data_IF_883066371389
#
_entry.id   IF_883066371389
#
_cell.length_a   1.000
_cell.length_b   1.000
_cell.length_c   1.000
_cell.angle_alpha   90.00
_cell.angle_beta   90.00
_cell.angle_gamma   90.00
#
_symmetry.space_group_name_H-M   'P 1'
#
loop_
_entity.id
_entity.type
_entity.pdbx_description
1 polymer ?
#
# COMPACT_ATOMS: atom_id res chain seq x y z
N UNK A 1 -11.94 -27.82 -2.02
CA UNK A 1 -12.06 -26.33 -0.61
C UNK A 1 -10.56 -26.54 0.12
N UNK A 2 -9.10 -26.17 -0.98
CA UNK A 2 -7.84 -25.89 -0.28
C UNK A 2 -7.46 -24.47 -0.65
N UNK A 3 -8.16 -23.83 -0.82
CA UNK A 3 -7.74 -22.68 -2.47
C UNK A 3 -7.55 -21.21 -1.81
N UNK A 4 -8.73 -21.14 -0.49
CA UNK A 4 -8.66 -19.86 0.10
C UNK A 4 -7.49 -19.17 0.86
N UNK A 5 -7.15 -20.24 1.66
CA UNK A 5 -5.92 -20.34 2.68
C UNK A 5 -4.58 -19.70 2.28
N UNK A 6 -4.48 -20.59 1.26
CA UNK A 6 -3.41 -20.75 0.16
C UNK A 6 -3.07 -19.11 -0.65
N UNK A 7 -4.17 -18.42 -0.72
CA UNK A 7 -4.27 -17.12 -1.89
C UNK A 7 -4.04 -16.28 -0.35
N UNK A 8 -5.02 -16.35 0.31
CA UNK A 8 -4.70 -15.47 1.51
C UNK A 8 -3.17 -15.04 2.29
N UNK A 9 -2.30 -16.47 2.14
CA UNK A 9 -1.25 -16.74 2.48
C UNK A 9 -0.18 -15.74 1.83
N UNK A 10 -0.53 -15.73 0.57
CA UNK A 10 0.40 -15.08 -0.61
C UNK A 10 -0.40 -14.34 -0.65
N UNK A 11 -1.15 -13.47 -0.49
CA UNK A 11 -1.50 -12.02 0.11
C UNK A 11 -0.73 -11.39 0.99
N UNK A 12 -1.24 -11.96 1.90
CA UNK A 12 -0.52 -11.62 3.64
C UNK A 12 0.99 -11.17 3.12
N UNK A 13 1.66 -12.55 2.42
CA UNK A 13 3.04 -12.37 2.08
C UNK A 13 3.29 -11.79 1.37
N UNK A 14 3.23 -11.32 0.09
CA UNK A 14 3.23 -10.02 -0.50
C UNK A 14 2.79 -8.36 -0.17
N UNK A 15 2.37 -8.31 0.76
CA UNK A 15 1.75 -6.94 1.36
C UNK A 15 3.36 -6.99 2.32
N UNK A 16 3.54 -7.67 3.65
CA UNK A 16 4.63 -7.92 3.89
C UNK A 16 5.47 -7.63 3.57
N UNK A 17 6.22 -8.21 2.11
CA UNK A 17 7.15 -7.99 1.16
C UNK A 17 7.13 -6.34 1.02
N UNK A 18 6.00 -5.72 0.50
CA UNK A 18 5.80 -4.61 0.44
C UNK A 18 6.10 -3.34 1.32
N UNK A 19 5.68 -4.13 2.59
CA UNK A 19 5.64 -3.21 3.39
C UNK A 19 7.48 -2.88 4.00
N UNK A 20 7.67 -4.45 4.40
CA UNK A 20 9.06 -4.53 4.81
C UNK A 20 10.32 -3.42 3.58
N UNK A 21 9.98 -3.53 2.24
CA UNK A 21 10.62 -2.56 1.60
C UNK A 21 10.47 -1.10 1.46
N UNK A 22 8.81 -0.64 1.95
CA UNK A 22 8.63 1.15 2.35
C UNK A 22 9.63 1.29 3.35
N UNK A 23 9.40 0.18 4.89
CA UNK A 23 11.03 0.44 5.65
C UNK A 23 12.52 1.08 5.43
N UNK A 24 12.40 -0.29 4.66
CA UNK A 24 13.97 -0.36 4.42
C UNK A 24 14.35 0.75 3.44
N UNK A 25 13.65 0.87 2.42
CA UNK A 25 14.09 2.23 1.21
C UNK A 25 13.59 3.74 2.34
N UNK A 26 12.72 4.40 3.56
CA UNK A 26 12.68 5.08 4.06
C UNK A 26 14.15 5.02 5.20
N UNK A 27 13.90 3.71 5.64
CA UNK A 27 15.85 4.04 6.71
C UNK A 27 16.83 4.83 5.93
N UNK A 28 17.43 3.57 4.61
CA UNK A 28 18.45 4.14 3.76
C UNK A 28 18.28 5.31 3.32
N UNK A 29 17.23 5.78 2.96
CA UNK A 29 17.33 7.37 2.48
C UNK A 29 16.78 8.28 3.41
N UNK A 30 16.66 8.54 4.68
CA UNK A 30 16.27 9.34 5.87
C UNK A 30 17.78 10.01 5.61
N UNK A 31 18.89 9.31 5.49
CA UNK A 31 19.68 10.33 5.79
C UNK A 31 20.78 10.73 4.90
N UNK A 32 20.04 10.60 3.39
CA UNK A 32 21.11 10.80 2.24
C UNK A 32 20.18 12.16 1.48
N UNK A 33 18.30 11.79 1.64
CA UNK A 33 17.64 13.09 1.05
C UNK A 33 16.80 13.12 2.29
N UNK A 34 15.84 14.18 1.93
CA UNK A 34 15.44 14.96 3.09
C UNK A 34 13.92 14.05 2.61
N UNK A 35 13.57 13.88 4.37
CA UNK A 35 12.61 12.79 5.05
C UNK A 35 11.12 12.93 3.86
N UNK A 36 11.08 14.29 3.31
CA UNK A 36 9.35 14.16 2.73
C UNK A 36 9.67 13.23 1.22
N UNK A 37 10.93 13.77 0.42
CA UNK A 37 11.22 12.72 -0.95
C UNK A 37 11.57 11.56 -0.19
N UNK A 38 12.16 11.28 0.61
CA UNK A 38 12.68 10.00 1.04
C UNK A 38 11.43 8.80 1.05
N UNK A 39 10.50 9.04 1.83
CA UNK A 39 9.12 9.15 1.96
C UNK A 39 8.35 8.85 0.80
N UNK A 40 7.82 9.83 0.07
CA UNK A 40 7.16 9.55 -1.33
C UNK A 40 8.55 8.08 -2.25
N UNK A 41 9.37 8.26 -2.34
CA UNK A 41 10.26 7.15 -3.36
C UNK A 41 9.79 5.80 -2.59
N UNK A 42 9.75 5.51 -0.90
CA UNK A 42 9.91 4.41 -0.37
C UNK A 42 8.53 3.98 -0.20
N UNK A 43 7.49 4.99 -0.66
CA UNK A 43 6.29 4.31 -1.12
C UNK A 43 5.84 4.10 -2.63
N UNK A 44 6.40 4.69 -3.27
CA UNK A 44 6.10 4.54 -4.91
C UNK A 44 6.90 3.07 -5.25
N UNK A 45 8.19 2.81 -4.27
CA UNK A 45 8.62 1.37 -4.58
C UNK A 45 7.99 0.09 -3.60
N UNK A 46 7.16 0.76 -2.84
CA UNK A 46 6.59 -0.42 -2.13
C UNK A 46 5.55 -0.94 -3.22
N UNK A 47 4.98 0.38 -3.72
CA UNK A 47 3.71 -0.14 -4.64
C UNK A 47 3.73 -1.02 -5.81
N UNK A 48 5.29 -0.37 -6.65
CA UNK A 48 5.67 -1.30 -7.55
C UNK A 48 6.35 -2.50 -7.20
N UNK A 49 6.01 -2.86 -5.87
CA UNK A 49 6.70 -4.01 -5.39
C UNK A 49 5.84 -4.83 -5.00
N UNK A 50 4.50 -4.84 -4.39
CA UNK A 50 3.81 -4.69 -4.69
C UNK A 50 2.60 -5.63 -5.90
N UNK A 51 2.76 -4.42 -6.71
CA UNK A 51 2.04 -4.82 -8.14
C UNK A 51 3.42 -5.78 -9.12
N UNK A 52 4.70 -5.82 -8.72
CA UNK A 52 5.70 -6.67 -9.47
C UNK A 52 5.40 -7.97 -8.97
N UNK A 53 4.83 -8.39 -7.51
CA UNK A 53 4.39 -9.61 -7.00
C UNK A 53 3.22 -10.22 -7.14
N UNK A 54 2.14 -9.26 -7.45
CA UNK A 54 0.80 -10.11 -7.93
C UNK A 54 1.27 -10.03 -9.83
N UNK A 55 2.15 -9.67 -10.55
CA UNK A 55 2.65 -10.01 -11.50
C UNK A 55 3.53 -11.15 -11.64
N UNK A 56 4.04 -11.68 -10.37
CA UNK A 56 5.02 -12.67 -10.57
C UNK A 56 4.36 -13.73 -10.04
N UNK A 57 3.37 -13.87 -9.26
CA UNK A 57 2.24 -15.13 -8.53
C UNK A 57 1.28 -15.37 -9.63
N UNK A 58 0.51 -14.53 -9.97
CA UNK A 58 -0.60 -14.44 -10.90
C UNK A 58 -0.54 -15.46 -12.36
N UNK A 59 0.67 -15.35 -12.83
CA UNK A 59 0.60 -15.90 -14.09
C UNK A 59 0.66 -16.86 -14.46
N UNK A 60 0.36 -17.96 -13.32
CA UNK A 60 0.78 -19.47 -13.17
C UNK A 60 -0.72 -20.47 -13.58
N UNK A 61 -2.27 -19.51 -13.13
CA UNK A 61 -2.84 -20.68 -13.62
C UNK A 61 -4.13 -19.92 -14.03
N UNK A 62 -4.98 -20.16 -15.04
CA UNK A 62 -6.28 -20.98 -15.63
C UNK A 62 -7.75 -19.89 -14.86
N UNK A 63 -8.01 -18.11 -14.59
CA UNK A 63 -9.16 -17.65 -14.77
C UNK A 63 -8.73 -16.40 -15.43
N UNK A 64 -9.79 -15.98 -16.12
CA UNK A 64 -9.74 -14.52 -17.38
C UNK A 64 -8.82 -13.29 -16.53
N UNK A 65 -7.82 -13.42 -17.28
CA UNK A 65 -6.29 -12.73 -16.46
C UNK A 65 -6.65 -11.11 -16.18
N UNK A 66 -7.72 -10.62 -17.35
CA UNK A 66 -7.54 -9.39 -17.53
C UNK A 66 -8.93 -8.61 -16.06
N UNK A 67 -9.43 -9.78 -15.75
CA UNK A 67 -10.13 -9.23 -14.42
C UNK A 67 -9.70 -9.29 -12.79
N UNK A 68 -8.68 -9.54 -12.56
CA UNK A 68 -7.82 -9.84 -11.40
C UNK A 68 -6.64 -8.87 -12.09
N UNK A 69 -6.30 -8.50 -12.73
CA UNK A 69 -5.36 -7.49 -13.26
C UNK A 69 -5.79 -6.37 -13.21
N UNK A 70 -6.87 -5.95 -13.42
CA UNK A 70 -7.84 -4.50 -13.65
C UNK A 70 -8.21 -4.43 -11.78
N UNK A 71 -8.33 -5.36 -11.33
CA UNK A 71 -8.27 -5.06 -9.67
C UNK A 71 -6.99 -4.88 -8.74
N UNK A 72 -5.82 -5.10 -9.14
CA UNK A 72 -4.89 -5.43 -8.94
C UNK A 72 -3.94 -3.98 -9.27
N UNK A 73 -4.53 -2.85 -10.30
CA UNK A 73 -3.93 -2.28 -10.98
C UNK A 73 -4.66 -1.23 -10.03
N UNK A 74 -6.21 -1.26 -10.58
CA UNK A 74 -7.09 -0.33 -9.76
C UNK A 74 -6.74 -0.08 -8.35
N UNK A 75 -6.06 -1.28 -7.19
CA UNK A 75 -5.81 -0.84 -6.09
C UNK A 75 -4.72 -0.65 -6.03
N UNK A 76 -4.15 -0.87 -7.39
CA UNK A 76 -2.39 0.23 -6.77
C UNK A 76 -2.50 1.74 -7.27
N UNK A 77 -3.45 2.00 -8.08
CA UNK A 77 -4.09 3.30 -8.57
C UNK A 77 -4.69 4.08 -6.96
N UNK A 78 -5.34 2.94 -6.36
CA UNK A 78 -6.00 3.45 -5.28
C UNK A 78 -4.72 3.91 -4.19
N UNK A 79 -4.16 3.03 -3.88
CA UNK A 79 -3.08 3.16 -3.37
C UNK A 79 -1.96 4.46 -3.21
N UNK A 80 -2.04 4.15 -4.51
CA UNK A 80 -0.82 5.85 -5.30
C UNK A 80 -2.19 7.29 -4.70
N UNK A 81 -3.47 7.13 -4.48
CA UNK A 81 -4.40 7.80 -3.99
C UNK A 81 -4.18 8.35 -2.71
N UNK A 82 -3.62 7.08 -2.12
CA UNK A 82 -3.60 7.07 -0.50
C UNK A 82 -2.61 7.87 0.01
N UNK A 83 -1.27 7.89 -1.25
CA UNK A 83 -0.37 8.80 -0.90
C UNK A 83 -0.07 9.96 -0.34
N UNK A 84 -1.31 10.64 -0.56
CA UNK A 84 -1.68 12.42 -0.33
C UNK A 84 -1.40 12.58 0.76
N UNK A 85 -2.65 11.28 1.81
CA UNK A 85 -2.80 11.89 3.15
C UNK A 85 -1.70 10.91 3.88
N UNK A 86 -0.68 9.82 3.81
CA UNK A 86 0.41 8.86 4.09
C UNK A 86 1.43 10.33 4.08
N UNK A 87 1.91 10.93 2.95
CA UNK A 87 2.56 11.97 3.23
C UNK A 87 2.31 12.96 3.51
N UNK A 88 1.00 13.54 3.68
CA UNK A 88 1.15 14.66 4.32
C UNK A 88 1.07 14.64 5.91
N UNK A 89 0.54 13.50 6.37
CA UNK A 89 0.48 12.83 7.74
C UNK A 89 1.77 13.25 8.05
N UNK A 90 2.82 12.18 7.15
CA UNK A 90 4.20 12.56 7.63
C UNK A 90 4.57 13.69 7.52
N UNK A 91 5.00 14.76 6.85
CA UNK A 91 5.32 15.96 6.95
C UNK A 91 4.47 16.76 8.12
N UNK A 92 3.49 16.44 8.09
CA UNK A 92 2.50 17.30 9.48
C UNK A 92 3.49 16.66 10.52
N UNK A 93 3.95 15.31 10.70
CA UNK A 93 4.66 14.32 11.95
C UNK A 93 5.75 14.72 11.98
N UNK A 94 6.78 15.27 10.78
CA UNK A 94 8.24 15.94 11.38
C UNK A 94 8.41 16.95 11.70
N UNK A 95 6.77 17.99 11.29
CA UNK A 95 6.89 19.43 11.52
C UNK A 95 6.74 19.55 12.65
N UNK A 96 6.36 18.74 13.70
CA UNK A 96 5.85 18.80 15.34
C UNK A 96 7.19 19.04 16.05
N UNK A 97 7.23 19.71 17.06
CA UNK A 97 7.91 20.12 17.83
C UNK A 97 8.87 18.62 18.70
N UNK A 98 7.87 17.95 18.82
CA UNK A 98 8.53 16.66 19.45
C UNK A 98 8.78 15.83 18.35
N UNK A 99 8.89 15.49 17.14
CA UNK A 99 9.79 14.99 16.19
C UNK A 99 11.56 15.88 16.47
N UNK A 100 11.17 16.70 16.48
CA UNK A 100 12.43 17.90 16.55
C UNK A 100 13.48 17.01 17.64
N UNK A 101 13.00 16.95 19.19
CA UNK A 101 13.26 16.64 20.22
C UNK A 101 13.66 14.99 20.33
N UNK A 102 13.51 14.26 19.02
CA UNK A 102 13.36 12.79 19.27
C UNK A 102 14.34 12.68 17.53
N UNK A 103 14.63 13.53 16.88
CA UNK A 103 14.83 13.32 15.29
C UNK A 103 16.78 12.96 15.94
N UNK A 104 17.43 12.77 16.44
CA UNK A 104 18.41 12.13 16.63
C UNK A 104 18.47 10.75 16.99
N UNK A 105 17.29 9.89 16.84
CA UNK A 105 17.61 8.70 16.91
C UNK A 105 16.97 7.91 15.45
N UNK A 106 17.65 7.27 15.35
CA UNK A 106 17.97 6.44 14.15
C UNK A 106 16.40 5.97 13.23
N UNK A 107 15.47 5.66 14.59
CA UNK A 107 14.24 5.00 14.16
C UNK A 107 13.48 6.20 14.17
N UNK A 108 13.64 7.22 14.90
CA UNK A 108 12.74 8.53 14.22
C UNK A 108 11.96 8.75 13.31
N UNK A 109 12.22 8.73 12.23
CA UNK A 109 12.16 8.64 10.83
C UNK A 109 10.78 7.38 10.51
N UNK A 110 11.35 6.23 11.02
CA UNK A 110 10.01 5.07 11.32
C UNK A 110 9.09 5.14 12.31
N UNK A 111 9.11 5.83 12.83
CA UNK A 111 7.98 6.02 13.87
C UNK A 111 7.17 6.93 13.54
N UNK A 112 7.88 8.10 12.96
CA UNK A 112 7.10 9.33 12.34
C UNK A 112 5.92 8.82 11.06
N UNK A 113 6.03 7.55 10.61
CA UNK A 113 5.26 6.95 9.17
C UNK A 113 4.28 6.79 9.86
N UNK A 114 4.58 5.67 11.34
CA UNK A 114 3.28 5.11 12.10
C UNK A 114 1.88 5.61 11.65
N UNK A 115 1.50 7.03 12.08
CA UNK A 115 0.31 7.37 11.90
C UNK A 115 -0.12 7.91 10.41
N UNK A 116 0.91 8.01 9.73
CA UNK A 116 0.65 8.49 8.43
C UNK A 116 0.38 6.71 7.65
N UNK A 117 1.06 5.67 7.80
CA UNK A 117 1.09 3.95 7.21
C UNK A 117 -0.48 3.93 7.77
N UNK A 118 -1.01 3.90 9.08
CA UNK A 118 -2.13 3.84 9.27
C UNK A 118 -3.58 4.47 8.95
N UNK A 119 -3.44 5.65 8.97
CA UNK A 119 -4.50 6.67 8.10
C UNK A 119 -4.40 6.03 6.90
N UNK A 120 -3.21 6.34 6.07
CA UNK A 120 -3.21 6.37 4.83
C UNK A 120 -3.38 4.19 4.08
N UNK A 121 -3.64 3.61 4.71
CA UNK A 121 -4.36 2.17 4.80
C UNK A 121 -5.57 2.23 4.93
N UNK A 122 -5.76 2.90 6.20
CA UNK A 122 -7.26 2.73 6.21
C UNK A 122 -8.40 3.54 5.26
N UNK A 123 -7.51 4.96 4.76
CA UNK A 123 -8.23 5.28 3.53
C UNK A 123 -7.97 4.43 2.58
N UNK A 124 -7.09 3.54 1.99
CA UNK A 124 -6.82 2.97 1.23
C UNK A 124 -7.96 2.02 0.88
N UNK A 125 -8.25 0.88 2.07
CA UNK A 125 -9.13 0.49 2.40
C UNK A 125 -10.67 1.04 2.37
N UNK A 126 -10.98 2.02 2.79
CA UNK A 126 -12.60 2.62 2.45
C UNK A 126 -12.33 3.20 1.02
N UNK A 127 -11.41 3.60 0.49
CA UNK A 127 -11.10 3.87 -1.18
C UNK A 127 -11.43 2.99 -2.12
N UNK A 128 -10.69 1.68 -1.71
CA UNK A 128 -10.91 0.86 -2.27
C UNK A 128 -12.75 0.09 -2.29
N UNK A 129 -12.95 -0.08 -0.86
CA UNK A 129 -14.26 -0.56 -0.68
C UNK A 129 -15.64 0.34 -1.38
N UNK A 130 -14.93 1.89 -1.39
CA UNK A 130 -16.58 2.69 -1.78
C UNK A 130 -15.95 2.66 -3.86
N UNK A 131 -15.08 2.77 -4.05
CA UNK A 131 -14.35 3.27 -5.40
C UNK A 131 -14.37 1.58 -6.54
N UNK A 132 -13.74 0.58 -5.65
CA UNK A 132 -13.55 -0.67 -6.36
C UNK A 132 -14.81 -1.39 -6.77
N UNK A 133 -15.42 -1.62 -5.13
CA UNK A 133 -16.88 -2.48 -5.19
C UNK A 133 -17.72 -1.77 -5.23
N UNK A 134 -18.30 -0.77 -5.65
CA UNK A 134 -19.18 0.12 -6.36
C UNK A 134 -19.38 0.14 -7.62
N UNK A 135 -20.20 -1.43 -7.97
CA UNK A 135 -20.24 -1.93 -9.14
C UNK A 135 -20.97 -3.07 -9.43
N UNK A 136 -20.83 -3.83 -8.43
CA UNK A 136 -22.24 -5.20 -8.28
C UNK A 136 -23.43 -5.20 -7.41
N UNK A 137 -23.89 -3.71 -7.62
CA UNK A 137 -25.43 -4.24 -7.64
C UNK A 137 -26.73 -4.87 -8.61
N UNK A 138 -26.86 -5.67 -8.87
CA UNK A 138 -28.15 -6.33 -9.42
C UNK A 138 -28.23 -6.28 -10.76
N UNK A 139 -27.20 -7.59 -11.30
CA UNK A 139 -28.12 -7.73 -12.40
C UNK A 139 -28.40 -9.71 -11.76
N UNK A 140 -29.72 -9.81 -11.33
CA UNK A 140 -30.15 -11.00 -10.98
C UNK A 140 -30.97 -11.28 -12.58
N UNK A 141 -29.87 -12.05 -12.82
CA UNK A 141 -31.09 -12.96 -13.90
C UNK A 141 -32.28 -13.64 -13.88
N UNK A 142 -32.90 -13.00 -14.36
CA UNK A 142 -34.27 -13.81 -13.89
C UNK A 142 -34.43 -14.92 -15.02
N UNK A 143 -34.16 -16.15 -14.83
CA UNK A 143 -34.37 -17.16 -15.48
C UNK A 143 -36.11 -17.80 -16.07
N UNK A 144 -36.55 -17.65 -17.15
CA UNK A 144 -38.05 -18.03 -17.51
C UNK A 144 -38.18 -19.81 -16.81
#
# INVERSE_FOLDING_TARGET
>A
MKTTLLQFFQFSLVGQVSFTVDVAVLWLLADHVALIWARIIAFTLAVLTNWLCHRIYTFKEHATQDAKFKEAVQFSVASLLGLIPNVGLYWWAISTATYQTYANYELAPVAAMLPGILVGHCLNFLLSKHWVFKGKSDNVVDYP
#
